data_IF_406713843126
#
_entry.id   IF_406713843126
#
_cell.length_a   1.000
_cell.length_b   1.000
_cell.length_c   1.000
_cell.angle_alpha   90.00
_cell.angle_beta   90.00
_cell.angle_gamma   90.00
#
_symmetry.space_group_name_H-M   'P 1'
#
loop_
_entity.id
_entity.type
_entity.pdbx_description
1 polymer ?
#
# COMPACT_ATOMS: atom_id res chain seq x y z
N UNK A 1 -15.81 11.50 25.78
CA UNK A 1 -15.33 11.91 25.03
C UNK A 1 -14.53 11.19 23.76
N UNK A 2 -13.82 9.48 24.29
CA UNK A 2 -13.84 8.97 23.17
C UNK A 2 -14.90 8.11 22.14
N UNK A 3 -15.78 8.01 23.03
CA UNK A 3 -17.06 7.30 22.30
C UNK A 3 -18.05 8.25 21.92
N UNK A 4 -17.66 9.87 22.05
CA UNK A 4 -18.93 10.98 21.11
C UNK A 4 -17.32 11.45 20.19
N UNK A 5 -16.46 10.99 19.81
CA UNK A 5 -15.37 11.22 18.59
C UNK A 5 -15.65 10.17 17.85
N UNK A 6 -15.91 8.82 18.19
CA UNK A 6 -16.18 7.78 17.23
C UNK A 6 -17.67 8.01 16.63
N UNK A 7 -18.35 8.44 17.42
CA UNK A 7 -19.91 8.84 17.10
C UNK A 7 -20.11 9.77 16.04
N UNK A 8 -19.24 10.89 16.19
CA UNK A 8 -18.68 12.02 15.26
C UNK A 8 -18.38 11.25 13.98
N UNK A 9 -17.53 10.51 14.11
CA UNK A 9 -16.15 9.86 13.08
C UNK A 9 -17.43 8.98 11.94
N UNK A 10 -18.18 8.43 12.78
CA UNK A 10 -19.04 7.38 11.99
C UNK A 10 -20.37 8.14 11.20
N UNK A 11 -20.38 9.49 11.45
CA UNK A 11 -21.14 9.77 11.33
C UNK A 11 -20.83 11.10 9.98
N UNK A 12 -19.19 10.61 9.70
CA UNK A 12 -18.85 11.27 8.88
C UNK A 12 -18.38 10.39 7.51
N UNK A 13 -18.12 10.47 5.99
CA UNK A 13 -17.46 9.59 5.28
C UNK A 13 -16.42 8.85 5.34
N UNK A 14 -15.99 8.57 6.76
CA UNK A 14 -14.35 8.09 6.74
C UNK A 14 -14.28 6.56 6.50
N UNK A 15 -13.31 6.38 6.38
CA UNK A 15 -13.11 4.51 6.21
C UNK A 15 -12.78 3.99 8.09
N UNK A 16 -13.22 2.83 8.14
CA UNK A 16 -12.69 2.47 9.58
C UNK A 16 -11.39 2.60 9.86
N UNK A 17 -10.46 2.08 8.93
CA UNK A 17 -9.29 2.39 9.30
C UNK A 17 -8.49 3.77 9.54
N UNK A 18 -9.35 4.59 8.77
CA UNK A 18 -9.16 6.07 9.43
C UNK A 18 -9.68 6.68 10.81
N UNK A 19 -11.02 5.95 11.38
CA UNK A 19 -11.83 6.03 12.31
C UNK A 19 -10.41 4.99 13.25
N UNK A 20 -10.64 4.05 13.23
CA UNK A 20 -9.61 3.27 13.96
C UNK A 20 -8.50 4.28 14.16
N UNK A 21 -7.34 4.66 13.37
CA UNK A 21 -6.52 5.37 12.93
C UNK A 21 -6.48 7.15 14.32
N UNK A 22 -7.74 7.36 14.13
CA UNK A 22 -7.93 8.53 14.63
C UNK A 22 -8.15 8.29 16.21
N UNK A 23 -8.92 7.64 15.98
CA UNK A 23 -9.78 6.87 17.95
C UNK A 23 -8.03 6.48 18.77
N UNK A 24 -7.17 5.98 17.62
CA UNK A 24 -6.02 5.41 18.48
C UNK A 24 -4.90 6.68 18.87
N UNK A 25 -5.03 7.84 17.82
CA UNK A 25 -4.20 9.13 18.28
C UNK A 25 -4.79 9.66 19.17
N UNK A 26 -6.05 10.28 19.52
CA UNK A 26 -7.14 10.47 20.81
C UNK A 26 -6.48 9.93 22.10
N UNK A 27 -6.73 8.70 22.19
CA UNK A 27 -6.51 7.52 22.92
C UNK A 27 -4.43 7.41 23.59
N UNK A 28 -4.10 7.93 22.30
CA UNK A 28 -2.39 8.24 22.59
C UNK A 28 -2.57 9.33 23.41
N UNK A 29 -3.32 10.86 23.07
CA UNK A 29 -3.00 11.73 23.29
C UNK A 29 -3.36 11.96 24.94
N UNK A 30 -4.56 11.05 25.46
CA UNK A 30 -5.34 10.89 26.88
C UNK A 30 -4.79 10.31 27.47
N UNK A 31 -3.74 9.23 27.11
CA UNK A 31 -2.92 8.81 27.97
C UNK A 31 -1.56 9.50 28.76
N UNK A 32 -0.80 10.40 28.61
CA UNK A 32 -0.40 11.76 28.39
C UNK A 32 -0.96 12.51 29.22
N UNK A 33 -2.29 13.11 28.54
CA UNK A 33 -3.09 14.48 29.42
C UNK A 33 -4.22 14.32 29.93
N UNK A 34 -4.57 14.32 31.06
CA UNK A 34 -6.01 14.29 31.42
C UNK A 34 -6.98 15.42 30.87
N UNK A 35 -6.43 16.47 30.32
CA UNK A 35 -7.04 17.52 29.62
C UNK A 35 -6.55 18.35 28.33
N UNK A 36 -7.32 18.67 27.80
CA UNK A 36 -7.40 19.23 26.24
C UNK A 36 -6.97 20.54 26.64
N UNK A 37 -5.71 21.35 26.60
CA UNK A 37 -5.30 22.54 26.74
C UNK A 37 -4.59 23.10 25.93
N UNK A 38 -4.68 24.25 25.51
CA UNK A 38 -3.59 24.78 24.35
C UNK A 38 -2.06 24.62 24.55
N UNK A 39 -1.59 24.43 26.35
CA UNK A 39 -0.51 24.10 26.40
C UNK A 39 -0.04 22.32 26.82
N UNK A 40 -1.10 22.10 26.76
CA UNK A 40 -0.99 20.15 26.51
C UNK A 40 -0.70 19.99 25.14
N UNK A 41 -1.75 20.59 24.24
CA UNK A 41 -1.33 20.37 22.82
C UNK A 41 0.23 20.77 22.51
N UNK A 42 0.14 21.72 22.88
CA UNK A 42 1.64 22.16 22.11
C UNK A 42 2.45 21.06 22.59
N UNK A 43 2.55 21.06 23.67
CA UNK A 43 3.44 19.60 24.41
C UNK A 43 3.32 18.49 23.84
N UNK A 44 2.08 18.08 23.56
CA UNK A 44 2.17 16.79 22.79
C UNK A 44 2.52 16.76 21.16
N UNK A 45 2.73 17.99 20.37
CA UNK A 45 3.07 18.17 19.18
C UNK A 45 4.69 17.77 19.13
N UNK A 46 5.33 18.70 20.24
CA UNK A 46 6.47 18.73 20.47
C UNK A 46 7.24 17.09 20.76
N UNK A 47 6.50 16.52 21.55
CA UNK A 47 6.36 15.40 21.75
C UNK A 47 6.47 14.11 20.90
N UNK A 48 5.72 14.56 19.75
CA UNK A 48 5.37 13.93 18.43
C UNK A 48 6.26 13.91 17.51
N UNK A 49 6.59 15.53 17.50
CA UNK A 49 8.23 15.36 16.80
C UNK A 49 9.53 14.51 17.02
N UNK A 50 9.71 14.64 18.83
CA UNK A 50 10.91 14.39 18.92
C UNK A 50 10.47 12.71 18.74
N UNK A 51 9.74 11.64 18.76
CA UNK A 51 9.22 10.04 19.06
C UNK A 51 8.62 9.94 17.34
N UNK A 52 8.66 10.61 16.88
CA UNK A 52 7.53 9.92 15.46
C UNK A 52 8.53 10.80 14.07
N UNK A 53 8.39 9.78 12.75
CA UNK A 53 8.55 10.75 11.20
C UNK A 53 7.32 11.23 11.43
N UNK A 54 7.83 12.60 10.38
CA UNK A 54 7.04 13.29 10.17
C UNK A 54 5.58 12.91 9.55
N UNK A 55 5.90 12.23 8.62
CA UNK A 55 4.00 11.69 8.34
C UNK A 55 3.17 10.94 9.40
N UNK A 56 3.74 10.02 10.34
CA UNK A 56 3.13 9.91 11.55
C UNK A 56 2.69 11.32 12.54
N UNK A 57 3.61 12.61 12.66
CA UNK A 57 3.32 13.12 13.29
C UNK A 57 2.20 13.84 12.55
N UNK A 58 2.23 14.14 11.79
CA UNK A 58 0.78 14.89 10.91
C UNK A 58 -0.41 14.03 11.12
N UNK A 59 -0.44 12.59 10.49
CA UNK A 59 -1.30 11.79 10.77
C UNK A 59 -2.08 11.89 12.01
N UNK A 60 -1.15 12.31 13.28
CA UNK A 60 -1.90 12.11 14.73
C UNK A 60 -2.34 13.52 15.07
N UNK A 61 -1.48 14.48 14.42
CA UNK A 61 -2.06 15.97 14.58
C UNK A 61 -3.38 16.28 13.75
N UNK A 62 -3.26 15.21 12.33
CA UNK A 62 -5.04 15.27 11.69
C UNK A 62 -6.04 14.51 12.33
N UNK A 63 -5.50 13.97 13.16
CA UNK A 63 -6.89 13.41 14.25
C UNK A 63 -7.31 14.13 15.15
N UNK A 64 -6.35 14.59 16.37
CA UNK A 64 -6.76 15.88 17.04
C UNK A 64 -7.16 16.74 16.43
N UNK A 65 -6.73 17.63 15.48
CA UNK A 65 -7.55 18.55 15.17
C UNK A 65 -8.80 18.47 14.46
N UNK A 66 -9.44 17.13 13.86
CA UNK A 66 -10.72 16.61 13.87
C UNK A 66 -11.38 16.62 15.02
N UNK A 67 -10.82 15.83 16.05
CA UNK A 67 -11.29 16.11 17.50
C UNK A 67 -11.86 17.72 18.08
N UNK A 68 -11.22 18.33 18.07
CA UNK A 68 -11.12 19.32 18.06
C UNK A 68 -11.94 20.29 17.12
N UNK A 69 -12.23 19.93 15.60
CA UNK A 69 -13.52 20.77 15.37
C UNK A 69 -14.41 19.93 16.05
N UNK A 70 -14.53 18.68 16.30
CA UNK A 70 -16.05 18.04 16.81
C UNK A 70 -16.57 18.52 18.07
N UNK A 71 -15.50 19.35 19.26
CA UNK A 71 -15.71 20.13 20.37
C UNK A 71 -15.98 21.68 19.91
N UNK A 72 -15.83 22.27 18.73
CA UNK A 72 -16.00 23.83 18.78
C UNK A 72 -14.75 23.99 19.12
N UNK A 73 -13.80 24.30 19.40
CA UNK A 73 -11.98 24.50 19.44
C UNK A 73 -11.40 24.05 18.12
N UNK A 74 -12.20 24.76 16.90
CA UNK A 74 -11.41 25.36 15.93
C UNK A 74 -9.83 25.65 15.77
N UNK A 75 -10.38 27.25 16.59
CA UNK A 75 -9.31 27.98 16.69
C UNK A 75 -7.85 27.19 17.32
N UNK A 76 -7.65 25.98 17.92
CA UNK A 76 -6.51 25.23 18.67
C UNK A 76 -6.03 24.97 17.90
N UNK A 77 -6.13 24.15 16.68
CA UNK A 77 -5.67 23.84 15.60
C UNK A 77 -4.03 23.51 15.65
N UNK A 78 -3.64 22.82 15.49
CA UNK A 78 -2.16 22.58 14.97
C UNK A 78 -1.67 22.67 13.83
N UNK A 79 -1.07 23.51 13.62
CA UNK A 79 -0.02 23.42 12.29
C UNK A 79 0.31 21.76 11.48
N UNK A 80 0.70 21.36 10.33
CA UNK A 80 1.35 19.96 10.51
C UNK A 80 2.58 20.87 10.20
N UNK A 81 3.69 19.70 10.68
CA UNK A 81 4.62 19.52 10.23
C UNK A 81 5.28 19.57 8.77
N UNK A 82 6.16 20.03 8.04
CA UNK A 82 7.08 19.82 7.03
C UNK A 82 7.30 18.58 6.84
N UNK A 83 7.17 17.90 5.64
CA UNK A 83 7.57 16.26 5.20
C UNK A 83 8.39 16.69 4.39
N UNK A 84 9.59 16.42 3.93
CA UNK A 84 10.58 16.30 2.63
C UNK A 84 10.10 15.27 1.87
N UNK A 85 9.59 15.43 0.62
CA UNK A 85 9.40 14.40 -0.41
C UNK A 85 10.90 14.05 -0.99
N UNK A 86 11.18 12.64 -0.57
CA UNK A 86 12.26 12.41 -1.56
C UNK A 86 12.20 12.03 -3.12
N UNK A 87 13.15 12.31 -3.51
CA UNK A 87 13.26 12.86 -4.64
C UNK A 87 13.68 11.63 -6.17
N UNK A 88 13.51 10.58 -5.26
CA UNK A 88 13.59 9.44 -5.52
C UNK A 88 13.16 7.92 -5.18
N UNK A 89 12.61 6.90 -6.43
CA UNK A 89 11.96 5.83 -4.72
C UNK A 89 13.04 5.10 -4.36
N UNK A 90 12.87 4.35 -3.34
CA UNK A 90 13.90 3.61 -2.66
C UNK A 90 12.92 2.18 -2.54
N UNK A 91 13.42 0.97 -2.18
CA UNK A 91 13.20 -0.11 -1.45
C UNK A 91 12.44 -0.98 -2.16
N UNK A 92 12.41 -0.63 -3.85
CA UNK A 92 11.71 -1.51 -4.91
C UNK A 92 12.71 -2.46 -5.13
N UNK A 93 11.82 -3.52 -5.51
CA UNK A 93 12.24 -5.17 -5.78
C UNK A 93 13.08 -4.80 -7.42
N UNK A 94 14.36 -5.35 -7.45
CA UNK A 94 14.72 -5.17 -8.73
C UNK A 94 14.28 -5.90 -9.60
N UNK A 95 14.30 -5.87 -11.08
CA UNK A 95 14.21 -7.04 -12.00
C UNK A 95 14.90 -8.38 -11.61
N UNK A 96 15.89 -8.23 -11.33
CA UNK A 96 16.31 -9.26 -11.41
C UNK A 96 16.26 -10.35 -10.04
N UNK A 97 16.08 -9.46 -8.80
CA UNK A 97 15.38 -10.41 -7.27
C UNK A 97 14.16 -10.94 -7.48
N UNK A 98 13.53 -10.07 -8.59
CA UNK A 98 11.63 -10.89 -8.66
C UNK A 98 12.31 -12.20 -9.66
N UNK A 99 12.56 -11.67 -10.85
CA UNK A 99 12.93 -13.40 -11.44
C UNK A 99 13.56 -14.37 -10.54
N UNK A 100 14.15 -13.84 -10.14
CA UNK A 100 14.71 -15.12 -8.95
C UNK A 100 14.35 -15.39 -7.63
N UNK A 101 13.19 -14.46 -7.40
CA UNK A 101 12.11 -15.00 -6.38
C UNK A 101 11.15 -15.90 -7.04
N UNK A 102 10.70 -15.68 -8.11
CA UNK A 102 9.88 -16.50 -9.29
C UNK A 102 10.28 -17.99 -8.97
N UNK A 103 12.29 -17.71 -9.43
CA UNK A 103 12.44 -19.01 -9.59
C UNK A 103 12.35 -20.19 -8.51
N UNK A 104 12.82 -19.44 -7.18
CA UNK A 104 12.90 -19.60 -6.02
C UNK A 104 11.06 -20.57 -5.69
N UNK A 105 10.40 -19.70 -5.77
CA UNK A 105 8.91 -20.11 -5.00
C UNK A 105 8.41 -21.23 -5.99
N UNK A 106 9.05 -21.42 -7.40
CA UNK A 106 8.51 -22.26 -8.66
C UNK A 106 9.26 -23.80 -8.14
N UNK A 107 10.63 -23.89 -7.86
CA UNK A 107 11.75 -24.69 -7.25
C UNK A 107 11.21 -25.37 -6.22
N UNK A 108 10.88 -24.48 -5.72
CA UNK A 108 10.79 -25.60 -4.04
C UNK A 108 8.68 -26.02 -3.51
N UNK A 109 8.54 -25.37 -4.78
CA UNK A 109 6.88 -25.98 -5.10
C UNK A 109 5.74 -24.50 -3.98
N UNK A 110 6.42 -23.67 -3.69
CA UNK A 110 5.19 -22.80 -2.99
C UNK A 110 4.55 -21.81 -3.98
N UNK A 111 3.77 -22.65 -4.97
CA UNK A 111 2.68 -22.19 -5.98
C UNK A 111 2.12 -20.91 -5.68
N UNK A 112 1.74 -20.87 -4.24
CA UNK A 112 0.35 -20.01 -3.56
C UNK A 112 0.98 -18.60 -3.75
N UNK A 113 2.35 -18.37 -3.03
CA UNK A 113 3.20 -17.22 -3.18
C UNK A 113 3.83 -17.20 -4.01
N UNK A 114 4.11 -17.60 -5.23
CA UNK A 114 4.70 -17.52 -6.79
C UNK A 114 3.27 -16.79 -7.32
N UNK A 115 2.18 -17.39 -7.21
CA UNK A 115 1.10 -16.52 -7.61
C UNK A 115 0.70 -15.24 -7.39
N UNK A 116 0.72 -15.09 -5.52
CA UNK A 116 0.83 -13.82 -5.07
C UNK A 116 1.65 -12.62 -5.56
N UNK A 117 3.09 -12.83 -5.71
CA UNK A 117 3.99 -12.28 -6.52
C UNK A 117 3.46 -11.81 -7.53
N UNK A 118 2.87 -12.82 -8.52
CA UNK A 118 2.78 -12.82 -9.76
C UNK A 118 1.51 -11.90 -9.67
N UNK A 119 0.58 -12.02 -9.39
CA UNK A 119 -0.58 -11.08 -9.92
C UNK A 119 -0.53 -9.81 -8.91
N UNK A 120 0.18 -9.99 -8.01
CA UNK A 120 0.99 -7.81 -7.52
C UNK A 120 1.79 -7.16 -8.43
N UNK A 121 2.59 -7.72 -9.20
CA UNK A 121 3.75 -7.44 -9.83
C UNK A 121 3.06 -7.24 -11.93
N UNK A 122 1.87 -8.33 -11.89
CA UNK A 122 1.48 -8.15 -12.97
C UNK A 122 0.44 -7.14 -13.14
N UNK A 123 -0.69 -7.22 -11.79
CA UNK A 123 -1.57 -6.28 -12.26
C UNK A 123 -1.76 -4.85 -11.26
N UNK A 124 -0.83 -4.56 -10.78
CA UNK A 124 -0.69 -3.61 -10.05
C UNK A 124 -1.62 -3.33 -9.04
N UNK A 125 -1.98 -4.14 -8.76
CA UNK A 125 -3.12 -4.30 -7.72
C UNK A 125 -2.98 -3.78 -6.22
N UNK A 126 -3.66 -3.26 -5.16
CA UNK A 126 -2.98 -3.49 -3.88
C UNK A 126 -3.21 -4.71 -2.85
N UNK A 127 -2.86 -5.04 -1.74
CA UNK A 127 -2.64 -5.99 -1.27
C UNK A 127 -4.18 -6.25 -0.95
N UNK A 128 -5.14 -5.63 -0.58
CA UNK A 128 -6.17 -5.46 -0.34
C UNK A 128 -7.35 -5.63 -1.04
N UNK A 129 -6.63 -5.42 -2.49
CA UNK A 129 -7.75 -5.38 -3.89
C UNK A 129 -7.28 -7.20 -4.60
N UNK A 130 -5.98 -7.92 -4.00
CA UNK A 130 -5.64 -8.82 -4.15
C UNK A 130 -6.33 -9.84 -3.98
N UNK A 131 -6.46 -10.01 -2.65
CA UNK A 131 -6.83 -10.48 -1.82
C UNK A 131 -8.66 -10.84 -1.94
N UNK A 132 -9.08 -10.03 -2.89
CA UNK A 132 -10.32 -10.52 -3.51
C UNK A 132 -10.90 -10.82 -4.60
N UNK A 133 -9.45 -11.23 -5.28
CA UNK A 133 -9.77 -11.90 -6.69
C UNK A 133 -10.04 -13.41 -6.56
N UNK A 134 -11.02 -13.50 -7.26
CA UNK A 134 -11.73 -14.96 -7.25
C UNK A 134 -11.39 -15.94 -8.74
N UNK A 135 -11.71 -16.87 -8.54
CA UNK A 135 -11.58 -17.76 -10.08
C UNK A 135 -12.41 -16.97 -10.97
N UNK A 136 -14.22 -16.64 -10.90
CA UNK A 136 -14.65 -15.83 -11.91
C UNK A 136 -13.72 -14.65 -12.43
N UNK A 137 -13.24 -13.90 -11.56
CA UNK A 137 -12.40 -12.46 -12.10
C UNK A 137 -11.33 -12.93 -13.14
N UNK A 138 -10.82 -14.59 -12.54
CA UNK A 138 -9.60 -14.99 -13.78
C UNK A 138 -10.37 -15.05 -15.11
N UNK A 139 -11.15 -16.61 -14.91
CA UNK A 139 -12.05 -16.57 -15.93
C UNK A 139 -12.31 -15.51 -17.04
N UNK A 140 -12.77 -14.16 -16.51
CA UNK A 140 -13.49 -12.82 -16.90
C UNK A 140 -12.18 -12.47 -17.45
N UNK A 141 -10.91 -12.38 -17.03
CA UNK A 141 -9.69 -11.12 -17.23
C UNK A 141 -9.74 -10.35 -16.67
N UNK A 142 -10.40 -9.80 -15.61
CA UNK A 142 -10.59 -8.43 -14.85
C UNK A 142 -11.42 -9.15 -13.82
N UNK A 143 -11.37 -7.44 -12.84
CA UNK A 143 -11.98 -7.43 -11.47
C UNK A 143 -12.26 -5.85 -11.93
N UNK A 144 -13.35 -5.36 -11.44
CA UNK A 144 -14.16 -4.45 -11.35
C UNK A 144 -14.40 -3.97 -9.81
N UNK A 145 -13.64 -2.89 -8.93
CA UNK A 145 -13.77 -2.40 -7.73
C UNK A 145 -14.62 -1.02 -7.74
N UNK A 146 -15.74 -1.05 -6.55
CA UNK A 146 -16.03 0.42 -6.32
C UNK A 146 -14.85 0.78 -5.26
N UNK A 147 -14.40 2.55 -6.18
CA UNK A 147 -13.73 2.85 -4.90
C UNK A 147 -14.72 3.85 -4.22
N UNK A 148 -13.95 4.31 -3.04
CA UNK A 148 -15.05 5.83 -2.34
C UNK A 148 -15.21 6.93 -3.36
N UNK A 149 -16.92 6.98 -3.36
CA UNK A 149 -16.87 8.46 -4.12
C UNK A 149 -17.41 7.89 -5.57
N UNK A 150 -17.99 6.29 -5.71
CA UNK A 150 -18.58 5.84 -6.85
C UNK A 150 -17.96 5.34 -8.06
N UNK A 151 -16.66 5.93 -7.78
CA UNK A 151 -15.44 5.41 -9.34
C UNK A 151 -15.69 4.25 -9.41
N UNK A 152 -15.64 3.54 -10.50
CA UNK A 152 -15.32 2.05 -11.10
C UNK A 152 -14.10 1.94 -11.64
N UNK A 153 -12.95 0.97 -10.67
CA UNK A 153 -11.87 0.92 -11.09
C UNK A 153 -11.73 -1.05 -11.63
N UNK A 154 -11.08 -0.62 -12.89
CA UNK A 154 -10.92 -1.97 -13.54
C UNK A 154 -9.58 -2.52 -13.09
N UNK A 155 -9.36 -3.94 -12.27
CA UNK A 155 -8.03 -4.04 -12.68
C UNK A 155 -8.06 -5.85 -13.69
N UNK A 156 -7.24 -4.98 -14.26
CA UNK A 156 -6.85 -6.60 -15.68
C UNK A 156 -6.11 -7.73 -15.57
N UNK A 157 -6.44 -8.67 -15.64
CA UNK A 157 -5.17 -9.79 -15.12
C UNK A 157 -4.88 -9.98 -17.09
N UNK A 158 -3.42 -9.96 -17.21
CA UNK A 158 -2.73 -10.49 -18.42
C UNK A 158 -3.05 -11.74 -18.92
N UNK A 159 -3.89 -12.13 -20.16
CA UNK A 159 -3.57 -13.25 -20.60
C UNK A 159 -3.00 -14.60 -20.69
N UNK A 160 -1.48 -14.50 -20.44
CA UNK A 160 -0.63 -14.99 -19.97
C UNK A 160 -0.57 -15.68 -18.62
N UNK A 161 -0.85 -14.68 -17.69
CA UNK A 161 -0.98 -14.70 -15.90
C UNK A 161 -2.93 -15.48 -15.71
N UNK A 162 -3.98 -15.16 -16.67
CA UNK A 162 -4.94 -15.75 -16.48
C UNK A 162 -4.82 -17.21 -16.45
N UNK A 163 -3.99 -17.50 -17.81
CA UNK A 163 -3.71 -19.14 -18.53
C UNK A 163 -3.36 -19.88 -17.48
N UNK A 164 -2.16 -19.21 -16.83
CA UNK A 164 -1.41 -20.16 -15.97
C UNK A 164 -1.66 -20.39 -14.55
N UNK A 165 -2.67 -18.92 -14.30
CA UNK A 165 -3.55 -19.13 -12.93
C UNK A 165 -4.68 -19.88 -12.97
N UNK A 166 -4.87 -20.20 -14.23
CA UNK A 166 -6.43 -21.65 -14.37
C UNK A 166 -5.59 -23.15 -14.10
N UNK A 167 -4.56 -23.16 -15.07
CA UNK A 167 -3.93 -24.01 -15.00
C UNK A 167 -3.60 -24.59 -13.13
N UNK A 168 -3.32 -23.56 -12.81
CA UNK A 168 -2.89 -23.93 -11.20
C UNK A 168 -3.94 -24.25 -10.30
N UNK A 169 -5.22 -23.69 -10.17
CA UNK A 169 -6.35 -23.23 -9.99
C UNK A 169 -7.11 -24.83 -10.42
N UNK A 170 -7.59 -25.54 -11.50
CA UNK A 170 -7.26 -26.70 -12.15
C UNK A 170 -6.90 -28.08 -11.16
N UNK A 171 -5.57 -27.67 -10.98
CA UNK A 171 -4.45 -28.66 -10.56
C UNK A 171 -5.21 -29.10 -8.72
N UNK A 172 -5.63 -28.25 -8.34
CA UNK A 172 -6.16 -27.72 -7.04
C UNK A 172 -8.04 -28.19 -6.74
N UNK A 173 -8.19 -28.26 -8.21
CA UNK A 173 -9.84 -28.58 -8.14
C UNK A 173 -10.63 -27.25 -7.63
N UNK A 174 -10.10 -26.17 -7.84
CA UNK A 174 -10.81 -25.03 -7.39
C UNK A 174 -11.27 -24.32 -8.88
N UNK A 175 -12.79 -24.27 -9.12
CA UNK A 175 -13.55 -24.11 -9.86
C UNK A 175 -14.16 -22.81 -9.18
N UNK A 176 -14.43 -22.02 -8.23
CA UNK A 176 -14.90 -20.77 -8.13
C UNK A 176 -14.59 -20.72 -7.19
N UNK A 177 -14.48 -18.88 -6.18
CA UNK A 177 -14.63 -18.21 -5.09
C UNK A 177 -12.92 -17.85 -4.96
N UNK A 178 -12.88 -17.05 -3.77
CA UNK A 178 -11.09 -16.43 -3.46
C UNK A 178 -10.34 -17.42 -3.86
N UNK A 179 -9.44 -17.12 -4.97
CA UNK A 179 -7.93 -18.02 -4.84
C UNK A 179 -7.15 -17.78 -3.71
N UNK A 180 -6.80 -16.60 -2.81
CA UNK A 180 -6.24 -16.61 -2.14
C UNK A 180 -6.37 -17.04 -0.52
N UNK A 181 -6.20 -17.81 0.19
CA UNK A 181 -7.05 -18.77 1.13
C UNK A 181 -5.63 -19.12 1.83
N UNK A 182 -6.36 -19.22 3.24
CA UNK A 182 -5.30 -19.01 4.02
C UNK A 182 -5.37 -21.05 4.29
N UNK A 183 -4.70 -21.75 5.41
CA UNK A 183 -4.73 -23.10 5.71
C UNK A 183 -5.85 -23.70 5.85
N UNK A 184 -6.85 -22.53 6.47
CA UNK A 184 -7.96 -22.92 7.29
C UNK A 184 -9.26 -22.60 6.16
N UNK A 185 -9.64 -22.42 5.00
CA UNK A 185 -9.87 -22.27 3.84
C UNK A 185 -10.68 -20.48 3.98
N UNK A 186 -10.20 -19.84 4.91
CA UNK A 186 -10.83 -18.22 5.11
C UNK A 186 -9.43 -17.68 3.92
N UNK A 187 -10.07 -16.42 3.39
CA UNK A 187 -8.79 -15.62 2.73
C UNK A 187 -8.39 -15.03 3.80
N UNK A 188 -7.32 -14.97 2.91
CA UNK A 188 -6.11 -14.96 3.77
C UNK A 188 -6.06 -13.16 4.31
N UNK A 189 -5.10 -12.52 5.22
CA UNK A 189 -5.46 -11.34 5.45
C UNK A 189 -4.10 -10.53 4.72
N UNK A 190 -4.38 -9.01 4.77
CA UNK A 190 -3.38 -8.74 3.86
C UNK A 190 -1.45 -8.86 5.01
N UNK A 191 -1.98 -8.80 6.07
CA UNK A 191 -0.91 -8.82 7.53
C UNK A 191 -0.15 -9.91 6.84
N UNK A 192 -0.83 -10.94 7.35
CA UNK A 192 -0.64 -12.37 6.58
C UNK A 192 0.49 -12.65 5.51
N UNK A 193 -0.20 -11.99 4.17
CA UNK A 193 0.80 -12.09 3.17
C UNK A 193 2.06 -11.06 3.10
N UNK A 194 1.91 -10.09 3.76
CA UNK A 194 3.24 -8.96 4.07
C UNK A 194 4.05 -9.63 5.19
N UNK A 195 3.65 -10.29 5.94
CA UNK A 195 4.50 -11.13 7.48
C UNK A 195 5.42 -12.78 6.58
N UNK A 196 4.63 -13.32 5.49
CA UNK A 196 5.03 -14.47 5.14
C UNK A 196 6.20 -14.21 3.78
N UNK A 197 5.47 -12.74 2.53
CA UNK A 197 6.83 -12.36 1.77
C UNK A 197 7.95 -11.92 2.65
N UNK A 198 8.05 -11.25 3.36
CA UNK A 198 9.28 -10.97 4.08
C UNK A 198 10.04 -12.05 5.11
N UNK A 199 9.38 -13.46 5.36
CA UNK A 199 10.21 -14.96 5.56
C UNK A 199 10.57 -15.57 4.49
N UNK A 200 9.83 -15.47 3.34
CA UNK A 200 10.29 -15.83 2.27
C UNK A 200 11.41 -14.93 1.85
N UNK A 201 11.65 -14.05 1.69
CA UNK A 201 12.97 -13.23 1.20
C UNK A 201 14.24 -13.95 1.96
N UNK A 202 14.24 -13.51 3.04
CA UNK A 202 15.12 -13.82 4.16
C UNK A 202 15.29 -15.59 3.83
N UNK A 203 14.45 -16.43 3.60
CA UNK A 203 14.35 -17.76 3.03
C UNK A 203 15.68 -17.80 1.69
N UNK A 204 15.38 -17.04 1.01
CA UNK A 204 15.58 -16.62 -0.53
C UNK A 204 16.50 -15.92 -0.58
N UNK A 205 17.65 -15.32 1.00
CA UNK A 205 18.69 -14.53 0.42
C UNK A 205 18.24 -13.14 -0.25
N UNK A 206 16.99 -12.58 -0.26
CA UNK A 206 16.92 -11.61 -1.01
C UNK A 206 16.44 -10.43 0.71
N UNK A 207 17.02 -9.10 -0.15
CA UNK A 207 16.66 -8.01 1.10
C UNK A 207 15.21 -8.08 1.62
N UNK A 208 14.63 -7.74 3.26
CA UNK A 208 13.39 -8.19 3.26
C UNK A 208 12.92 -6.86 3.29
N UNK A 209 13.86 -6.22 2.97
CA UNK A 209 13.24 -4.23 2.95
C UNK A 209 12.61 -4.10 1.76
N UNK A 210 13.23 -5.08 0.50
CA UNK A 210 12.34 -4.81 -0.83
C UNK A 210 11.40 -5.32 -0.79
N UNK A 211 11.26 -6.39 -0.36
CA UNK A 211 10.16 -7.65 -0.68
C UNK A 211 8.68 -7.23 0.22
N UNK A 212 8.07 -6.25 -0.17
CA UNK A 212 6.39 -6.18 0.48
C UNK A 212 5.49 -5.58 -0.77
N UNK A 213 4.02 -6.15 -0.39
CA UNK A 213 3.48 -5.86 -1.50
C UNK A 213 3.43 -4.68 -2.37
N UNK A 214 3.39 -3.81 -1.78
CA UNK A 214 3.47 -2.06 -2.60
C UNK A 214 4.81 -2.07 -3.54
N UNK A 215 5.72 -2.68 -3.30
CA UNK A 215 7.33 -3.19 -3.71
C UNK A 215 6.64 -3.87 -5.12
N UNK A 216 5.78 -4.62 -5.35
CA UNK A 216 5.65 -4.98 -6.69
C UNK A 216 4.67 -4.34 -7.50
N UNK A 217 3.84 -3.31 -7.04
CA UNK A 217 2.79 -2.65 -7.54
C UNK A 217 4.18 -1.08 -7.53
N UNK A 218 5.37 -1.01 -7.13
CA UNK A 218 5.78 0.03 -7.51
C UNK A 218 6.60 -0.62 -8.83
N UNK A 219 7.19 -1.46 -9.00
CA UNK A 219 7.68 -2.84 -9.97
C UNK A 219 6.68 -2.55 -11.38
N UNK A 220 4.94 -2.91 -11.12
CA UNK A 220 4.37 -2.98 -11.87
C UNK A 220 4.74 -1.40 -13.12
N UNK A 221 4.29 -0.70 -11.63
CA UNK A 221 4.20 1.01 -12.43
C UNK A 221 5.35 1.59 -12.84
N UNK A 222 6.35 1.17 -12.62
CA UNK A 222 7.88 1.15 -13.71
C UNK A 222 7.99 0.67 -14.81
N UNK A 223 7.78 -1.29 -14.90
CA UNK A 223 7.79 -1.26 -15.53
C UNK A 223 6.69 -0.88 -17.13
N UNK A 224 5.56 -0.80 -16.56
CA UNK A 224 4.45 -0.27 -17.55
C UNK A 224 5.42 1.13 -18.17
N UNK A 225 5.87 1.97 -17.49
CA UNK A 225 5.86 3.55 -17.69
C UNK A 225 7.37 3.33 -18.97
N UNK A 226 8.02 2.27 -18.61
CA UNK A 226 9.43 1.97 -19.76
C UNK A 226 8.68 1.23 -20.79
N UNK A 227 7.39 0.64 -20.88
CA UNK A 227 6.75 0.00 -22.23
C UNK A 227 6.03 1.34 -22.74
N UNK A 228 5.11 1.71 -22.20
CA UNK A 228 4.25 2.59 -22.12
C UNK A 228 4.42 3.85 -21.33
N UNK A 229 4.65 4.96 -22.33
CA UNK A 229 5.23 6.37 -21.66
C UNK A 229 4.03 7.18 -21.43
N UNK A 230 2.67 6.54 -21.11
CA UNK A 230 1.74 7.39 -20.82
C UNK A 230 1.01 6.78 -18.96
N UNK A 231 1.23 8.13 -18.81
CA UNK A 231 1.09 8.77 -17.22
C UNK A 231 -0.40 8.51 -16.62
N UNK A 232 -1.18 9.01 -17.23
CA UNK A 232 -2.36 9.53 -17.53
C UNK A 232 -3.01 8.05 -17.54
N UNK A 233 -2.93 7.13 -18.49
CA UNK A 233 -2.94 5.53 -18.47
C UNK A 233 -2.87 5.00 -17.22
N UNK A 234 -1.56 4.71 -16.93
CA UNK A 234 -0.77 4.29 -15.58
C UNK A 234 -2.02 4.66 -14.31
N UNK A 235 -2.00 6.35 -14.11
CA UNK A 235 -3.03 6.52 -12.85
C UNK A 235 -4.19 6.59 -12.97
N UNK A 236 -5.30 5.98 -13.78
CA UNK A 236 -6.47 5.26 -14.10
C UNK A 236 -5.49 3.60 -13.80
N UNK A 237 -5.03 2.88 -14.46
CA UNK A 237 -5.22 1.56 -14.23
C UNK A 237 -4.59 1.08 -12.49
N UNK A 238 -3.83 2.59 -12.17
CA UNK A 238 -3.47 2.04 -10.39
C UNK A 238 -4.77 2.64 -9.72
N UNK A 239 -5.48 3.25 -9.88
CA UNK A 239 -6.24 3.74 -9.29
C UNK A 239 -6.22 4.99 -8.76
N UNK A 240 -5.02 5.85 -8.96
CA UNK A 240 -4.87 7.29 -8.15
C UNK A 240 -5.98 8.32 -8.97
N UNK A 241 -6.26 8.79 -7.15
CA UNK A 241 -7.46 10.07 -7.61
C UNK A 241 -6.52 11.26 -8.02
N UNK A 242 -4.81 11.61 -8.00
CA UNK A 242 -4.19 12.23 -8.61
C UNK A 242 -2.74 12.11 -9.68
N UNK A 243 -2.95 12.53 -10.20
CA UNK A 243 -1.77 12.10 -11.34
C UNK A 243 -0.10 12.42 -10.30
N UNK A 244 -0.45 13.31 -9.81
CA UNK A 244 0.92 13.68 -8.51
C UNK A 244 1.03 12.55 -7.71
N UNK A 245 0.66 11.55 -7.70
CA UNK A 245 0.54 10.30 -6.75
C UNK A 245 1.33 9.10 -7.94
N UNK A 246 0.89 9.39 -9.09
CA UNK A 246 1.78 8.64 -9.94
C UNK A 246 3.14 8.86 -10.57
N UNK A 247 3.29 10.46 -10.69
CA UNK A 247 4.53 10.97 -10.63
C UNK A 247 5.85 10.81 -10.05
N UNK A 248 5.62 9.56 -8.80
CA UNK A 248 6.63 9.38 -8.21
C UNK A 248 7.28 8.02 -8.96
N UNK A 249 6.90 7.08 -10.03
CA UNK A 249 6.89 6.58 -10.89
C UNK A 249 7.95 6.91 -11.91
N UNK A 250 8.04 8.35 -12.49
CA UNK A 250 8.91 8.78 -13.23
C UNK A 250 10.23 9.42 -12.19
N UNK A 251 10.04 9.05 -10.96
CA UNK A 251 11.07 9.81 -10.55
C UNK A 251 12.31 7.77 -10.37
N UNK A 252 13.86 8.53 -10.69
CA UNK A 252 14.84 7.13 -11.05
C UNK A 252 14.99 7.06 -9.65
N UNK A 253 15.74 5.70 -9.03
CA UNK A 253 16.53 5.14 -8.16
C UNK A 253 17.23 5.95 -7.89
N UNK A 254 18.01 6.03 -6.97
CA UNK A 254 19.62 7.25 -6.64
C UNK A 254 20.34 6.21 -7.25
N UNK A 255 20.64 4.55 -7.12
CA UNK A 255 21.29 4.07 -8.21
C UNK A 255 21.07 4.43 -9.83
N UNK A 256 19.56 4.64 -10.43
CA UNK A 256 20.00 4.66 -11.98
C UNK A 256 20.06 6.00 -11.87
N UNK A 257 20.03 6.94 -11.32
CA UNK A 257 20.76 8.33 -11.18
C UNK A 257 21.63 8.94 -10.74
N UNK A 258 22.86 7.86 -10.55
CA UNK A 258 24.05 7.67 -10.48
C UNK A 258 24.37 7.29 -12.15
N UNK A 259 23.95 6.44 -12.00
CA UNK A 259 24.07 5.84 -13.67
C UNK A 259 24.46 6.67 -14.68
N UNK A 260 22.95 7.31 -14.29
CA UNK A 260 22.86 8.53 -15.94
C UNK A 260 23.64 9.60 -15.26
N UNK A 261 23.99 10.39 -14.39
CA UNK A 261 25.39 10.84 -13.97
C UNK A 261 26.71 10.44 -14.72
N UNK A 262 26.89 9.32 -14.32
CA UNK A 262 28.18 8.99 -14.68
C UNK A 262 28.47 8.39 -15.91
N UNK A 263 27.59 7.91 -17.09
CA UNK A 263 27.07 8.34 -18.34
C UNK A 263 26.90 9.38 -19.01
N UNK A 264 26.66 10.34 -18.33
CA UNK A 264 26.41 11.55 -18.94
C UNK A 264 26.67 12.35 -18.72
N UNK A 265 27.61 12.73 -17.68
CA UNK A 265 28.79 14.12 -17.55
C UNK A 265 30.24 13.36 -17.21
N UNK A 266 30.88 13.72 -18.50
CA UNK A 266 31.79 13.24 -18.11
C UNK A 266 33.27 14.11 -18.42
N UNK A 267 32.88 15.18 -18.43
CA UNK A 267 33.49 16.44 -18.33
C UNK A 267 33.95 17.20 -16.70
#
# INVERSE_FOLDING_TARGET
MINEFERHLRGTNLSENTITSYLFALRQYNSQYDAITKKNLRAYKVWLIENYKPKTVNLRLRAINCYLESIGKESWKMPFVRVQQKAFLENVISEADYEYFKTCLKRDDELFWYFVIRFLAATGARVSELIQIKVEHIKLGHLDLCSKGGKLRRIYIPKALQNEALSWLNDKHQESGFIFLNKYGDRITTRGISGQLKKLAVRYGIDPVVVYPHSFRHRFAKSFLERCNDIAFLADLMGHESIETTRIYLRKTSTEQRAIVDEVIDW
#
